data_IF_893060274842
#
_entry.id   IF_893060274842
#
_cell.length_a   1.000
_cell.length_b   1.000
_cell.length_c   1.000
_cell.angle_alpha   90.00
_cell.angle_beta   90.00
_cell.angle_gamma   90.00
#
_symmetry.space_group_name_H-M   'P 1'
#
loop_
_entity.id
_entity.type
_entity.pdbx_description
1 polymer ?
#
# COMPACT_ATOMS: atom_id res chain seq x y z
N UNK A 1 7.66 8.37 -20.46
CA UNK A 1 7.17 9.72 -19.11
C UNK A 1 7.33 9.16 -18.06
N UNK A 2 8.02 9.64 -17.18
CA UNK A 2 7.98 9.38 -15.44
C UNK A 2 6.31 9.51 -14.79
N UNK A 3 6.40 9.04 -14.24
CA UNK A 3 4.70 9.40 -13.46
C UNK A 3 4.65 10.52 -13.03
N UNK A 4 4.04 11.42 -12.97
CA UNK A 4 3.50 12.61 -11.96
C UNK A 4 3.16 12.22 -10.44
N UNK A 5 4.23 12.86 -9.70
CA UNK A 5 3.97 12.61 -8.67
C UNK A 5 3.68 14.12 -8.06
N UNK A 6 2.91 13.66 -6.88
CA UNK A 6 2.77 14.73 -5.75
C UNK A 6 2.33 14.72 -4.61
N UNK A 7 2.60 15.80 -3.56
CA UNK A 7 2.99 16.00 -2.06
C UNK A 7 1.92 15.47 -1.41
N UNK A 8 2.06 14.07 -0.69
CA UNK A 8 0.71 14.04 0.47
C UNK A 8 1.11 14.39 1.96
N UNK A 9 0.61 15.09 2.33
CA UNK A 9 0.48 15.39 3.74
C UNK A 9 -0.18 13.93 4.34
N UNK A 10 0.74 13.12 5.19
CA UNK A 10 -0.02 12.13 5.88
C UNK A 10 0.24 11.99 7.14
N UNK A 11 0.93 12.78 7.88
CA UNK A 11 1.02 13.49 9.60
C UNK A 11 1.20 14.59 9.74
N UNK A 12 0.96 15.30 10.66
CA UNK A 12 1.46 16.77 11.26
C UNK A 12 2.65 17.69 10.53
N UNK A 13 3.65 16.49 10.71
CA UNK A 13 5.02 16.97 10.24
C UNK A 13 5.30 16.13 9.08
N UNK A 14 4.78 15.04 8.86
CA UNK A 14 5.06 14.22 7.53
C UNK A 14 4.20 13.91 6.13
N UNK A 15 5.62 14.46 5.35
CA UNK A 15 5.11 14.31 3.63
C UNK A 15 5.69 13.48 2.94
N UNK A 16 4.88 12.52 2.14
CA UNK A 16 5.20 11.55 1.12
C UNK A 16 4.82 12.02 -0.78
N UNK A 17 6.02 11.37 -1.14
CA UNK A 17 5.81 11.74 -2.60
C UNK A 17 4.95 10.10 -2.90
N UNK A 18 3.82 10.70 -3.97
CA UNK A 18 2.88 9.36 -4.40
C UNK A 18 2.66 10.08 -5.90
N UNK A 19 2.30 8.86 -6.89
CA UNK A 19 1.91 9.18 -7.99
C UNK A 19 0.69 9.94 -7.83
N UNK A 20 0.16 10.74 -8.84
CA UNK A 20 -1.49 11.35 -9.13
C UNK A 20 -2.08 10.14 -9.28
N UNK A 21 -3.28 10.55 -8.39
CA UNK A 21 -4.41 9.51 -8.78
C UNK A 21 -3.95 8.13 -7.84
N UNK A 22 -3.46 7.62 -6.80
CA UNK A 22 -3.50 7.12 -5.40
C UNK A 22 -3.66 7.80 -3.47
N UNK A 23 -4.01 8.95 -4.19
CA UNK A 23 -3.41 9.95 -2.85
C UNK A 23 -4.11 9.50 -1.84
N UNK A 24 -5.90 9.30 -2.53
CA UNK A 24 -6.61 9.46 -1.36
C UNK A 24 -6.66 7.63 -0.62
N UNK A 25 -6.27 6.80 -1.30
CA UNK A 25 -6.10 5.11 -0.94
C UNK A 25 -5.03 5.55 0.38
N UNK A 26 -3.58 5.85 -0.55
CA UNK A 26 -2.11 6.53 0.50
C UNK A 26 -2.71 6.89 1.58
N UNK A 27 -3.46 8.16 1.55
CA UNK A 27 -3.46 8.59 3.14
C UNK A 27 -4.30 8.46 3.62
N UNK A 28 -5.59 7.31 3.06
CA UNK A 28 -6.22 6.63 4.35
C UNK A 28 -5.47 5.59 4.66
N UNK A 29 -4.48 4.89 4.18
CA UNK A 29 -3.90 4.15 4.71
C UNK A 29 -3.08 4.26 6.04
N UNK A 30 -2.68 5.50 6.17
CA UNK A 30 -1.75 6.27 7.18
C UNK A 30 -2.85 6.92 8.20
N UNK A 31 -4.19 6.96 7.73
CA UNK A 31 -5.19 7.16 8.44
C UNK A 31 -5.54 6.46 9.47
N UNK A 32 -5.81 5.02 9.20
CA UNK A 32 -5.85 3.40 9.52
C UNK A 32 -4.50 3.24 10.36
N UNK A 33 -3.91 4.01 10.34
CA UNK A 33 -2.79 3.10 11.32
C UNK A 33 -1.80 2.10 10.23
N UNK A 34 -2.15 2.15 8.95
CA UNK A 34 -1.47 1.19 8.30
C UNK A 34 -0.20 1.99 7.22
N UNK A 35 0.95 1.63 7.23
CA UNK A 35 2.63 2.15 7.08
C UNK A 35 2.23 1.85 5.46
N UNK A 36 2.77 2.70 4.56
CA UNK A 36 2.91 2.39 2.97
C UNK A 36 4.54 3.12 2.82
N UNK A 37 5.72 2.48 2.26
CA UNK A 37 6.73 3.06 2.38
C UNK A 37 6.96 3.08 0.68
N UNK A 38 6.39 2.45 -0.37
CA UNK A 38 6.16 3.14 -1.94
C UNK A 38 4.72 2.29 -2.37
N UNK A 39 4.59 3.29 -3.36
CA UNK A 39 3.55 3.20 -4.26
C UNK A 39 3.52 3.66 -5.22
N UNK A 40 3.11 2.97 -6.72
CA UNK A 40 2.98 3.34 -8.24
C UNK A 40 2.20 3.14 -8.84
N UNK A 41 1.18 3.68 -9.64
CA UNK A 41 -0.14 3.41 -10.33
C UNK A 41 -0.03 2.93 -11.29
N UNK A 42 0.99 2.94 -12.12
CA UNK A 42 1.31 1.66 -12.97
C UNK A 42 2.59 1.46 -13.57
N UNK A 43 2.76 0.41 -12.31
CA UNK A 43 4.14 -0.61 -12.38
C UNK A 43 3.91 -1.51 -13.15
N UNK A 44 4.51 -1.44 -14.98
CA UNK A 44 4.47 -2.18 -15.78
C UNK A 44 3.14 -2.70 -16.13
N UNK A 45 1.79 -2.01 -15.67
CA UNK A 45 0.31 -2.34 -15.96
C UNK A 45 -0.19 -2.49 -14.64
N UNK A 46 0.75 -3.05 -13.65
CA UNK A 46 -0.04 -3.03 -12.17
C UNK A 46 -0.02 -1.43 -11.71
N UNK A 47 -1.08 -1.78 -10.63
CA UNK A 47 -0.97 -0.76 -9.39
C UNK A 47 -0.14 -1.61 -8.38
N UNK A 48 0.82 -1.09 -7.49
CA UNK A 48 1.85 -1.49 -6.63
C UNK A 48 1.96 -0.24 -5.45
N UNK A 49 1.59 -1.06 -4.96
CA UNK A 49 1.78 -0.71 -2.99
C UNK A 49 2.69 -1.95 -2.08
N UNK A 50 3.46 -0.85 -1.30
CA UNK A 50 4.50 -1.39 -1.13
C UNK A 50 4.37 -1.33 0.80
N UNK A 51 3.79 -1.89 2.11
CA UNK A 51 3.31 -1.68 3.09
C UNK A 51 4.89 -1.67 3.65
N UNK A 52 5.42 -1.22 4.71
CA UNK A 52 6.56 -0.92 5.39
C UNK A 52 6.95 -2.10 6.62
N UNK A 53 6.18 -2.72 6.82
CA UNK A 53 5.99 -4.40 7.46
C UNK A 53 5.19 -5.18 7.29
N UNK A 54 5.69 -6.51 7.65
CA UNK A 54 4.34 -7.71 7.67
C UNK A 54 3.26 -6.96 8.98
N UNK A 55 3.63 -6.47 9.43
CA UNK A 55 2.58 -6.00 10.17
C UNK A 55 1.54 -4.78 10.12
N UNK A 56 1.94 -4.36 9.11
CA UNK A 56 0.71 -3.22 8.30
C UNK A 56 0.03 -4.26 7.31
N UNK A 57 0.66 -5.09 6.61
CA UNK A 57 -0.31 -6.04 5.85
C UNK A 57 -0.90 -7.21 6.59
N UNK A 58 -0.70 -7.38 7.78
CA UNK A 58 -1.65 -7.89 8.36
C UNK A 58 -2.53 -7.80 8.86
N UNK A 59 -2.48 -6.23 9.56
CA UNK A 59 -3.73 -5.65 9.75
C UNK A 59 -4.68 -5.06 8.86
N UNK A 60 -4.24 -4.51 7.68
CA UNK A 60 -5.11 -4.51 6.47
C UNK A 60 -5.93 -6.03 5.96
N UNK A 61 -5.33 -7.37 6.01
CA UNK A 61 -5.74 -8.46 5.71
C UNK A 61 -7.17 -8.85 7.01
N UNK A 62 -6.67 -8.10 8.14
CA UNK A 62 -7.72 -8.47 9.76
C UNK A 62 -9.01 -7.87 8.81
N UNK A 63 -8.45 -6.42 8.92
CA UNK A 63 -10.12 -5.48 7.92
C UNK A 63 -10.50 -5.58 7.55
N UNK A 64 -10.03 -6.19 6.45
CA UNK A 64 -10.81 -7.00 5.01
C UNK A 64 -11.53 -7.84 5.12
N UNK A 65 -11.13 -9.06 5.84
CA UNK A 65 -11.74 -10.07 6.39
C UNK A 65 -12.85 -10.01 7.10
N UNK A 66 -12.77 -9.09 8.33
CA UNK A 66 -13.62 -8.62 9.66
C UNK A 66 -14.65 -8.46 8.44
N UNK A 67 -14.81 -7.58 7.71
CA UNK A 67 -15.73 -6.36 6.91
C UNK A 67 -16.19 -7.81 5.86
N UNK A 68 -15.62 -8.97 5.34
CA UNK A 68 -16.03 -9.96 4.64
C UNK A 68 -17.36 -10.60 5.33
N UNK A 69 -16.60 -11.18 6.56
CA UNK A 69 -17.47 -11.53 7.71
C UNK A 69 -19.39 -11.25 7.97
N UNK A 70 -18.62 -9.95 8.47
CA UNK A 70 -19.79 -8.93 8.85
C UNK A 70 -20.91 -8.50 7.43
N UNK A 71 -20.35 -8.61 5.99
CA UNK A 71 -20.86 -8.09 4.86
C UNK A 71 -21.46 -9.47 3.96
N UNK A 72 -21.01 -10.44 4.35
CA UNK A 72 -21.20 -12.32 3.88
C UNK A 72 -22.90 -12.52 4.96
N UNK A 73 -22.92 -12.06 6.12
CA UNK A 73 -24.00 -12.04 6.90
C UNK A 73 -25.12 -11.29 6.76
N UNK A 74 -25.16 -10.18 5.23
CA UNK A 74 -25.99 -9.42 5.05
C UNK A 74 -26.69 -9.98 3.62
N UNK A 75 -25.50 -10.09 2.81
CA UNK A 75 -25.53 -10.13 1.34
C UNK A 75 -24.67 -11.02 0.57
N UNK A 76 -24.55 -12.88 0.91
CA UNK A 76 -23.51 -13.42 0.16
C UNK A 76 -23.18 -13.50 -0.95
N UNK A 77 -23.64 -12.62 -1.61
CA UNK A 77 -23.40 -12.76 -2.81
C UNK A 77 -22.74 -11.63 -3.55
N UNK A 78 -22.35 -10.85 -2.46
CA UNK A 78 -21.70 -9.28 -2.82
C UNK A 78 -20.32 -9.62 -2.74
N UNK A 79 -19.23 -8.93 -3.75
CA UNK A 79 -17.93 -9.35 -3.88
C UNK A 79 -17.33 -8.54 -2.68
N UNK A 80 -16.31 -8.50 -1.91
CA UNK A 80 -15.78 -7.54 -0.54
C UNK A 80 -14.15 -7.39 -1.39
N UNK A 81 -13.36 -6.05 -0.22
CA UNK A 81 -12.21 -6.69 -0.34
C UNK A 81 -11.55 -7.33 -0.41
N UNK A 82 -11.87 -8.33 0.69
CA UNK A 82 -11.13 -9.61 1.12
C UNK A 82 -11.23 -10.86 -0.33
N UNK A 83 -12.33 -10.49 -0.97
CA UNK A 83 -12.11 -11.66 -2.43
C UNK A 83 -11.87 -10.70 -3.59
N UNK A 84 -11.82 -9.67 -3.69
CA UNK A 84 -10.54 -8.57 -4.36
C UNK A 84 -9.03 -9.46 -4.22
N UNK A 85 -8.62 -9.08 -2.86
CA UNK A 85 -7.41 -9.65 -2.91
C UNK A 85 -6.78 -10.85 -2.71
N UNK A 86 -7.83 -12.11 -2.46
CA UNK A 86 -7.50 -13.39 -2.93
C UNK A 86 -7.19 -13.64 -4.05
N UNK A 87 -8.33 -12.89 -5.06
CA UNK A 87 -8.55 -13.69 -6.57
C UNK A 87 -7.81 -12.89 -7.52
N UNK A 88 -7.82 -11.15 -7.21
CA UNK A 88 -7.32 -10.36 -8.46
C UNK A 88 -5.76 -9.54 -8.37
N UNK A 89 -5.25 -9.76 -7.02
CA UNK A 89 -3.94 -9.12 -6.29
C UNK A 89 -3.05 -10.24 -6.07
N UNK A 90 -1.48 -9.92 -6.23
CA UNK A 90 -0.45 -10.83 -5.96
C UNK A 90 0.18 -10.37 -5.22
N UNK A 91 1.07 -10.96 -3.83
CA UNK A 91 1.65 -10.08 -2.58
C UNK A 91 3.06 -10.68 -3.04
N UNK A 92 4.10 -9.99 -2.65
CA UNK A 92 5.25 -10.42 -2.61
C UNK A 92 6.11 -10.06 -1.81
N UNK A 93 7.07 -10.69 -0.70
CA UNK A 93 7.97 -10.08 0.24
C UNK A 93 8.76 -9.23 -0.55
N UNK A 94 9.35 -7.95 -0.42
CA UNK A 94 10.78 -7.24 -1.40
C UNK A 94 11.42 -7.80 0.51
N UNK A 95 12.68 -7.58 -0.50
CA UNK A 95 13.74 -7.35 0.41
C UNK A 95 14.59 -6.51 0.19
N UNK A 96 15.28 -5.71 0.83
CA UNK A 96 16.45 -4.65 1.03
C UNK A 96 17.43 -4.61 1.94
N UNK A 97 18.72 -3.93 1.83
CA UNK A 97 19.39 -3.56 2.89
C UNK A 97 19.01 -2.06 3.16
N UNK A 98 19.19 -1.54 4.37
CA UNK A 98 19.12 -0.68 4.95
C UNK A 98 20.45 0.13 4.96
N UNK A 99 20.27 1.60 4.41
CA UNK A 99 21.38 1.94 3.72
C UNK A 99 21.45 3.52 4.77
N UNK A 100 22.80 3.83 4.94
CA UNK A 100 23.01 5.14 5.56
C UNK A 100 24.12 5.94 4.64
N UNK A 101 24.21 7.61 4.87
CA UNK A 101 25.23 8.25 4.19
C UNK A 101 26.71 7.75 4.74
N UNK A 102 27.20 7.40 3.62
CA UNK A 102 28.84 7.49 3.85
C UNK A 102 29.41 8.46 4.59
N UNK A 103 30.20 8.41 5.91
CA UNK A 103 30.62 9.48 6.58
C UNK A 103 31.46 9.89 5.84
N UNK A 104 32.29 8.97 5.01
CA UNK A 104 33.64 9.39 3.91
C UNK A 104 33.34 9.50 2.81
N UNK A 105 32.21 9.40 1.86
CA UNK A 105 31.97 9.88 0.34
C UNK A 105 30.29 10.58 0.73
N UNK A 106 30.15 12.16 0.66
CA UNK A 106 29.11 12.95 0.51
C UNK A 106 28.13 12.34 -0.82
N UNK A 107 28.57 11.93 -1.42
CA UNK A 107 27.65 10.75 -2.73
C UNK A 107 27.02 9.73 -2.16
N UNK A 108 28.16 9.05 -1.11
CA UNK A 108 28.14 7.32 -0.93
C UNK A 108 26.76 7.16 -0.13
N UNK A 109 26.71 5.75 -0.67
CA UNK A 109 25.66 5.31 0.96
C UNK A 109 26.38 3.86 0.89
N UNK A 110 26.38 3.49 2.06
CA UNK A 110 26.75 2.15 2.61
C UNK A 110 25.75 1.02 3.50
N UNK A 111 25.31 0.00 3.03
CA UNK A 111 24.63 -1.36 3.81
C UNK A 111 24.56 -1.26 5.32
N UNK A 112 24.19 -1.08 5.97
CA UNK A 112 24.26 -0.89 7.53
C UNK A 112 24.22 -2.75 7.99
N UNK A 113 23.81 -3.71 7.00
CA UNK A 113 24.05 -5.46 7.07
C UNK A 113 22.53 -5.67 8.05
N UNK A 114 21.56 -4.59 8.02
CA UNK A 114 20.30 -4.92 8.08
C UNK A 114 19.19 -4.84 7.10
N UNK A 115 18.62 -6.33 6.90
CA UNK A 115 17.64 -6.91 6.21
C UNK A 115 16.97 -5.93 6.49
N UNK A 116 15.47 -4.93 5.21
CA UNK A 116 14.58 -4.68 5.66
C UNK A 116 13.88 -6.36 4.87
N UNK A 117 12.29 -6.06 5.01
CA UNK A 117 11.24 -6.94 4.83
C UNK A 117 10.00 -6.29 4.16
N UNK A 118 9.70 -5.85 3.10
CA UNK A 118 8.39 -5.09 3.25
C UNK A 118 7.70 -6.25 2.21
N UNK A 119 6.19 -5.52 2.67
CA UNK A 119 5.46 -6.61 1.66
C UNK A 119 4.54 -5.49 0.44
N UNK A 120 4.77 -6.35 -0.87
CA UNK A 120 4.23 -5.66 -1.85
C UNK A 120 2.89 -5.99 -2.56
N UNK A 121 1.73 -5.55 -2.59
CA UNK A 121 0.76 -5.69 -3.34
C UNK A 121 0.83 -5.25 -4.46
N UNK A 122 0.24 -6.09 -5.48
CA UNK A 122 0.15 -5.50 -7.26
C UNK A 122 -1.35 -6.38 -7.62
N UNK A 123 -2.06 -5.59 -8.45
CA UNK A 123 -3.72 -6.31 -9.00
C UNK A 123 -2.91 -4.86 -10.16
N UNK A 124 -4.00 -5.37 -11.37
CA UNK A 124 -3.72 -4.82 -12.97
C UNK A 124 -4.79 -3.57 -12.67
N UNK A 125 -3.70 -2.83 -13.49
CA UNK A 125 -4.37 -1.16 -13.20
C UNK A 125 -5.67 -1.00 -13.70
N UNK A 126 -6.14 -1.56 -14.61
CA UNK A 126 -7.66 -1.42 -14.74
C UNK A 126 -8.51 -1.92 -13.86
N UNK A 127 -8.27 -2.41 -12.30
CA UNK A 127 -8.93 -2.33 -11.60
C UNK A 127 -9.01 -1.16 -10.53
N UNK A 128 -7.95 -0.50 -10.82
CA UNK A 128 -7.83 0.40 -10.12
C UNK A 128 -9.39 1.17 -9.26
N UNK A 129 -10.48 1.04 -9.94
CA UNK A 129 -11.55 1.43 -9.95
C UNK A 129 -12.31 0.61 -8.71
N UNK A 130 -12.43 -0.61 -9.31
CA UNK A 130 -13.13 -1.65 -8.15
C UNK A 130 -12.52 -1.64 -7.05
N UNK A 131 -10.88 -1.81 -7.05
CA UNK A 131 -9.79 -1.74 -5.66
C UNK A 131 -10.34 -0.52 -4.97
N UNK A 132 -10.60 0.32 -5.27
CA UNK A 132 -10.65 2.06 -4.46
C UNK A 132 -12.43 1.97 -3.58
N UNK A 133 -13.11 1.37 -4.91
CA UNK A 133 -14.75 1.40 -3.91
C UNK A 133 -14.54 0.50 -2.69
N UNK A 134 -14.13 -1.09 -3.07
CA UNK A 134 -14.05 -1.84 -1.91
C UNK A 134 -13.26 -1.50 -1.01
N UNK A 135 -12.38 -0.76 -1.31
CA UNK A 135 -11.41 -0.21 0.03
C UNK A 135 -12.05 0.85 0.71
N UNK A 136 -12.50 1.58 0.08
CA UNK A 136 -13.54 2.55 1.15
C UNK A 136 -14.70 2.15 1.33
N UNK A 137 -15.21 1.01 1.20
CA UNK A 137 -16.30 0.48 2.37
C UNK A 137 -15.67 0.08 3.22
N UNK A 138 -14.58 -0.61 3.58
CA UNK A 138 -13.49 -1.35 4.61
C UNK A 138 -13.60 0.22 5.27
N UNK A 139 -12.45 1.08 4.70
CA UNK A 139 -12.06 2.27 5.29
C UNK A 139 -12.09 3.26 5.06
N UNK A 140 -13.46 3.60 5.36
CA UNK A 140 -14.17 5.00 5.30
C UNK A 140 -13.13 5.85 5.73
N UNK A 141 -13.01 7.15 4.50
CA UNK A 141 -12.22 8.24 5.01
C UNK A 141 -12.69 9.28 6.23
N UNK A 142 -11.85 9.82 6.40
CA UNK A 142 -11.99 11.25 7.66
C UNK A 142 -13.02 12.15 6.86
#
# INVERSE_FOLDING_TARGET
MGHKQVELKVDDDFYILVDEGIEDIIKNFFHWEIETCNSCIDYKGSVWIEFCEYGDWEQFLQLALRNKISASGKNPEKETLWDFLQEKSRVNLVFDEELIDDPNNEEGTLGTGVLIICVGLKFPKELMGEFRELFFEVFPPE
#
